data_IF_824788326886
#
_entry.id   IF_824788326886
#
_cell.length_a   1.000
_cell.length_b   1.000
_cell.length_c   1.000
_cell.angle_alpha   90.00
_cell.angle_beta   90.00
_cell.angle_gamma   90.00
#
_symmetry.space_group_name_H-M   'P 1'
#
loop_
_entity.id
_entity.type
_entity.pdbx_description
1 polymer ?
#
# COMPACT_ATOMS: atom_id res chain seq x y z
N UNK A 1 6.88 -19.44 -6.87
CA UNK A 1 6.12 -18.43 -6.02
C UNK A 1 6.31 -18.95 -4.60
N UNK A 2 8.00 -17.89 -4.56
CA UNK A 2 7.89 -18.24 -2.66
C UNK A 2 7.09 -17.94 -1.68
N UNK A 3 6.55 -18.94 -0.69
CA UNK A 3 5.67 -18.78 -0.30
C UNK A 3 5.97 -17.92 1.25
N UNK A 4 5.91 -16.76 1.04
CA UNK A 4 5.91 -15.90 2.54
C UNK A 4 5.20 -16.30 3.64
N UNK A 5 5.42 -16.73 4.72
CA UNK A 5 4.39 -16.90 5.46
C UNK A 5 3.88 -15.32 6.13
N UNK A 6 2.75 -14.88 6.03
CA UNK A 6 2.02 -13.35 5.79
C UNK A 6 1.69 -13.37 7.02
N UNK A 7 2.20 -13.02 7.82
CA UNK A 7 2.21 -12.67 9.33
C UNK A 7 0.69 -11.32 9.07
N UNK A 8 0.44 -11.23 8.34
CA UNK A 8 -0.55 -10.32 7.98
C UNK A 8 -0.32 -8.87 8.91
N UNK A 9 0.76 -8.44 9.38
CA UNK A 9 1.54 -7.24 9.95
C UNK A 9 1.86 -6.35 8.89
N UNK A 10 2.03 -6.65 7.19
CA UNK A 10 2.60 -5.86 6.51
C UNK A 10 1.66 -5.07 5.83
N UNK A 11 2.50 -3.85 6.00
CA UNK A 11 1.39 -2.61 5.07
C UNK A 11 1.52 -2.37 3.76
N UNK A 12 0.86 -1.61 3.08
CA UNK A 12 0.92 -1.05 2.04
C UNK A 12 1.25 0.59 1.99
N UNK A 13 1.90 1.53 1.74
CA UNK A 13 2.50 2.66 1.92
C UNK A 13 2.63 3.59 0.59
N UNK A 14 2.22 5.10 0.57
CA UNK A 14 2.82 5.87 -0.31
C UNK A 14 4.09 6.57 0.43
N UNK A 15 5.36 6.41 0.23
CA UNK A 15 6.50 6.94 0.54
C UNK A 15 6.72 8.58 0.25
N UNK A 16 7.45 9.48 1.02
CA UNK A 16 7.41 10.84 0.64
C UNK A 16 8.08 11.06 -0.66
N UNK A 17 8.87 9.93 -0.98
CA UNK A 17 9.44 9.73 -2.26
C UNK A 17 8.65 9.79 -3.57
N UNK A 18 7.39 9.80 -3.21
CA UNK A 18 6.29 9.03 -4.56
C UNK A 18 6.54 7.58 -4.78
N UNK A 19 6.86 7.07 -4.36
CA UNK A 19 7.10 5.24 -4.14
C UNK A 19 5.94 4.71 -3.55
N UNK A 20 5.01 4.02 -4.41
CA UNK A 20 4.58 3.28 -3.66
C UNK A 20 4.80 1.69 -3.20
N UNK A 21 4.92 1.48 -1.92
CA UNK A 21 5.71 0.35 -1.73
C UNK A 21 4.79 -0.92 -0.92
N UNK A 22 4.97 -2.15 -0.83
CA UNK A 22 4.13 -2.95 -0.41
C UNK A 22 5.79 -3.68 1.38
N UNK A 23 5.50 -3.73 2.06
CA UNK A 23 6.41 -3.71 2.95
C UNK A 23 5.78 -5.01 3.73
N UNK A 24 6.53 -6.20 4.53
CA UNK A 24 6.41 -6.98 5.93
C UNK A 24 6.61 -6.21 6.92
N UNK A 25 6.10 -6.80 8.01
CA UNK A 25 6.17 -6.01 9.40
C UNK A 25 7.79 -5.88 9.70
N UNK A 26 8.57 -6.24 9.41
CA UNK A 26 9.66 -5.75 9.28
C UNK A 26 10.35 -4.77 8.78
N UNK A 27 9.50 -4.02 7.54
CA UNK A 27 9.65 -3.27 6.57
C UNK A 27 10.66 -3.14 5.68
N UNK A 28 10.76 -4.95 5.20
CA UNK A 28 11.41 -5.56 4.06
C UNK A 28 10.42 -5.09 3.15
N UNK A 29 11.08 -4.60 1.99
CA UNK A 29 10.11 -4.31 0.60
C UNK A 29 9.93 -5.59 -0.11
N UNK A 30 8.87 -5.74 -0.60
CA UNK A 30 8.01 -7.34 -1.19
C UNK A 30 7.83 -6.75 -2.72
N UNK A 31 7.15 -5.27 -2.85
CA UNK A 31 6.50 -4.73 -4.04
C UNK A 31 6.65 -2.97 -4.29
N UNK A 32 7.53 -2.54 -5.23
CA UNK A 32 7.46 -0.80 -5.42
C UNK A 32 6.89 -0.84 -6.57
N UNK A 33 5.80 0.70 -6.77
CA UNK A 33 5.87 1.31 -7.83
C UNK A 33 6.01 2.96 -7.77
N UNK A 34 6.20 3.32 -8.79
CA UNK A 34 6.55 4.80 -8.77
C UNK A 34 5.19 5.15 -9.44
N UNK A 35 4.86 6.26 -8.08
CA UNK A 35 3.68 6.92 -8.85
C UNK A 35 3.75 8.07 -9.76
N UNK A 36 2.87 8.54 -10.55
CA UNK A 36 2.83 9.68 -11.21
C UNK A 36 2.69 11.04 -10.52
N UNK A 37 2.58 12.14 -10.76
CA UNK A 37 2.07 13.03 -9.34
C UNK A 37 0.21 12.72 -9.78
N UNK A 38 -0.50 12.74 -10.52
CA UNK A 38 -1.88 12.25 -11.35
C UNK A 38 -2.25 11.45 -9.94
N UNK A 39 -1.62 10.00 -10.25
CA UNK A 39 -1.96 8.84 -9.31
C UNK A 39 -1.64 9.08 -8.05
N UNK A 40 -0.62 10.07 -7.49
CA UNK A 40 -0.57 10.35 -5.70
C UNK A 40 -2.22 10.93 -5.82
N UNK A 41 -2.51 11.96 -6.57
CA UNK A 41 -3.42 12.61 -6.05
C UNK A 41 -4.83 12.19 -6.02
N UNK A 42 -4.95 11.33 -7.02
CA UNK A 42 -6.22 10.40 -7.11
C UNK A 42 -5.85 9.40 -5.29
N UNK A 43 -4.71 9.36 -5.14
CA UNK A 43 -4.98 8.40 -4.06
C UNK A 43 -5.29 9.34 -2.36
N UNK A 44 -4.78 10.18 -2.75
CA UNK A 44 -5.06 11.46 -1.37
C UNK A 44 -6.61 12.00 -1.37
N UNK A 45 -7.08 12.17 -2.76
CA UNK A 45 -8.69 11.97 -3.09
C UNK A 45 -9.42 11.14 -1.60
N UNK A 46 -9.42 9.78 -1.87
CA UNK A 46 -9.64 8.82 -1.41
C UNK A 46 -10.23 9.11 0.27
N UNK A 47 -9.30 10.40 0.92
CA UNK A 47 -9.46 10.62 2.18
C UNK A 47 -9.68 11.45 2.14
N UNK A 48 -10.33 12.63 3.61
CA UNK A 48 -10.77 14.31 3.55
C UNK A 48 -9.81 14.75 3.31
N UNK A 49 -10.14 15.84 2.90
CA UNK A 49 -9.06 16.88 1.92
C UNK A 49 -7.65 17.50 3.56
N UNK A 50 -7.12 17.21 2.65
CA UNK A 50 -5.97 18.32 3.75
C UNK A 50 -5.03 18.94 3.11
N UNK A 51 -5.33 20.35 3.34
CA UNK A 51 -4.36 21.12 2.64
C UNK A 51 -2.89 21.58 2.74
N UNK A 52 -2.32 20.93 4.06
CA UNK A 52 -0.97 20.63 4.56
C UNK A 52 -0.29 19.08 3.32
N UNK A 53 -1.61 18.46 3.63
CA UNK A 53 -0.95 17.49 3.02
C UNK A 53 -0.79 17.35 1.17
N UNK A 54 -1.77 18.16 0.67
CA UNK A 54 -1.59 19.14 -1.01
C UNK A 54 -0.76 19.89 -1.32
N UNK A 55 -0.51 20.15 -0.29
CA UNK A 55 1.20 21.34 -0.02
C UNK A 55 2.29 20.52 0.00
N UNK A 56 2.50 19.60 0.58
CA UNK A 56 3.52 18.70 0.94
C UNK A 56 3.59 17.54 -0.47
N UNK A 57 2.45 17.25 -1.59
CA UNK A 57 2.95 16.27 -1.95
C UNK A 57 3.01 17.50 -3.85
N UNK A 58 2.66 18.22 -3.29
CA UNK A 58 2.51 19.30 -5.05
C UNK A 58 4.58 19.19 -5.32
N UNK A 59 4.26 18.85 -6.84
CA UNK A 59 5.67 18.62 -7.33
C UNK A 59 5.97 17.20 -7.14
N UNK A 60 5.68 16.22 -6.04
CA UNK A 60 6.21 14.90 -5.73
C UNK A 60 6.00 14.56 -6.83
N UNK A 61 7.01 13.21 -7.76
CA UNK A 61 6.98 12.46 -8.83
C UNK A 61 7.43 11.20 -8.72
N UNK A 62 7.38 10.40 -8.61
CA UNK A 62 8.37 9.21 -8.08
C UNK A 62 8.48 8.34 -9.34
N UNK A 63 8.16 8.80 -10.30
CA UNK A 63 9.14 8.55 -11.97
C UNK A 63 10.27 8.77 -11.96
N UNK A 64 11.05 9.88 -11.30
CA UNK A 64 11.94 10.80 -11.72
C UNK A 64 12.84 10.10 -9.96
N UNK A 65 12.43 9.23 -9.36
CA UNK A 65 12.93 8.52 -8.35
C UNK A 65 13.77 7.49 -9.02
N UNK A 66 15.49 6.90 -8.82
CA UNK A 66 15.72 5.82 -9.49
C UNK A 66 15.26 4.91 -8.95
N UNK A 67 15.38 4.05 -10.09
CA UNK A 67 15.02 2.33 -9.73
C UNK A 67 15.65 1.95 -8.40
N UNK A 68 16.61 1.66 -8.40
CA UNK A 68 17.37 1.27 -7.32
C UNK A 68 16.95 1.78 -5.91
N UNK A 69 16.65 2.56 -5.70
CA UNK A 69 16.07 3.59 -4.74
C UNK A 69 14.52 3.08 -4.38
N UNK A 70 14.05 2.06 -5.28
CA UNK A 70 12.52 2.09 -5.13
C UNK A 70 12.48 0.78 -3.85
N UNK A 71 13.93 -0.29 -4.22
CA UNK A 71 13.85 -1.63 -3.23
C UNK A 71 15.31 -0.78 -1.88
N UNK A 72 16.09 0.49 -2.57
CA UNK A 72 16.90 0.52 -1.50
C UNK A 72 16.67 1.76 -0.76
N UNK A 73 15.64 2.52 -0.50
CA UNK A 73 15.00 3.83 -0.18
C UNK A 73 16.40 4.73 0.75
N UNK A 74 16.84 5.83 0.99
CA UNK A 74 17.77 6.82 1.97
C UNK A 74 16.99 6.41 2.98
N UNK A 75 17.86 6.44 4.31
CA UNK A 75 17.20 6.17 5.72
C UNK A 75 16.28 7.37 5.84
N UNK A 76 15.05 7.17 6.38
CA UNK A 76 14.11 7.95 6.93
C UNK A 76 12.87 7.91 6.37
N UNK A 77 12.87 7.06 4.86
CA UNK A 77 11.35 6.98 4.14
C UNK A 77 10.81 5.56 4.50
N UNK A 78 11.20 5.14 4.78
CA UNK A 78 10.45 4.06 5.25
C UNK A 78 9.95 3.93 6.55
N UNK A 79 8.74 3.84 6.94
CA UNK A 79 8.04 3.84 8.41
C UNK A 79 8.62 3.23 8.95
N UNK A 80 8.85 3.60 10.73
CA UNK A 80 9.18 2.64 11.33
C UNK A 80 8.69 1.12 11.62
N UNK A 81 9.61 0.01 11.93
CA UNK A 81 8.60 -1.53 12.04
C UNK A 81 7.68 -1.59 13.42
N UNK A 82 6.96 -1.90 13.29
CA UNK A 82 6.10 -1.98 14.92
C UNK A 82 6.58 -2.62 15.89
N UNK A 83 6.42 -1.87 17.10
CA UNK A 83 7.04 -2.28 18.07
C UNK A 83 6.67 -3.79 18.28
N UNK A 84 7.26 -4.19 19.17
CA UNK A 84 7.23 -6.02 20.00
C UNK A 84 5.83 -6.00 20.20
N UNK A 85 5.70 -5.22 20.96
CA UNK A 85 3.85 -5.37 22.09
C UNK A 85 2.84 -4.99 20.57
N UNK A 86 2.83 -4.37 19.73
CA UNK A 86 1.60 -4.15 18.59
C UNK A 86 2.07 -5.40 17.68
N UNK A 87 3.14 -5.93 17.72
CA UNK A 87 3.27 -7.19 17.30
C UNK A 87 2.40 -8.31 17.51
N UNK A 88 2.99 -8.61 19.04
CA UNK A 88 1.94 -9.73 19.51
C UNK A 88 0.96 -9.67 19.50
N UNK A 89 0.05 -8.28 19.77
CA UNK A 89 -1.38 -8.19 19.69
C UNK A 89 -1.80 -8.01 18.28
N UNK A 90 -1.25 -8.03 17.26
CA UNK A 90 -1.64 -8.02 16.09
C UNK A 90 -1.34 -9.48 15.75
N UNK A 91 -0.27 -10.35 15.90
CA UNK A 91 -0.57 -12.07 15.41
C UNK A 91 -1.73 -12.69 16.50
N UNK A 92 -2.02 -12.21 17.63
CA UNK A 92 -2.79 -12.72 18.73
C UNK A 92 -4.64 -12.20 17.66
N UNK A 93 -4.93 -11.41 17.01
CA UNK A 93 -5.86 -10.81 16.33
C UNK A 93 -5.98 -11.51 15.09
N UNK A 94 -4.80 -11.83 14.26
CA UNK A 94 -4.78 -12.79 12.92
C UNK A 94 -4.78 -14.24 13.73
N UNK A 95 -4.69 -14.64 14.95
CA UNK A 95 -5.00 -15.90 15.27
C UNK A 95 -6.52 -16.03 15.47
N UNK A 96 -7.06 -15.43 16.16
CA UNK A 96 -8.21 -15.13 16.80
C UNK A 96 -9.41 -15.11 15.03
N UNK A 97 -8.81 -14.30 14.17
CA UNK A 97 -9.74 -13.97 13.14
C UNK A 97 -9.22 -15.11 12.01
N UNK A 98 -8.53 -16.09 12.23
CA UNK A 98 -7.71 -17.15 11.58
C UNK A 98 -8.89 -17.28 10.47
N UNK A 99 -9.66 -18.14 10.75
CA UNK A 99 -10.90 -18.97 10.06
C UNK A 99 -11.37 -17.75 8.91
N UNK A 100 -11.78 -16.61 9.77
CA UNK A 100 -12.04 -15.11 8.73
C UNK A 100 -11.20 -15.14 7.60
N UNK A 101 -10.00 -15.50 8.19
CA UNK A 101 -8.73 -14.95 6.84
C UNK A 101 -9.08 -16.15 5.80
N UNK A 102 -8.54 -16.84 6.08
CA UNK A 102 -9.04 -18.30 5.59
C UNK A 102 -10.33 -18.47 4.68
N UNK A 103 -11.12 -18.01 5.08
CA UNK A 103 -12.74 -17.89 4.13
C UNK A 103 -12.62 -16.80 3.18
N UNK A 104 -12.02 -15.78 3.44
CA UNK A 104 -11.55 -14.82 2.19
C UNK A 104 -10.76 -15.14 1.49
N UNK A 105 -9.69 -15.61 1.99
CA UNK A 105 -8.32 -16.72 0.77
C UNK A 105 -9.11 -17.75 -0.40
N UNK A 106 -10.34 -18.35 0.71
CA UNK A 106 -11.06 -19.25 -0.21
C UNK A 106 -12.14 -18.25 -1.16
N UNK A 107 -12.80 -17.42 -1.33
CA UNK A 107 -13.67 -16.60 -1.82
C UNK A 107 -12.63 -15.53 -3.08
N UNK A 108 -11.72 -15.51 -2.85
CA UNK A 108 -10.84 -14.75 -3.57
C UNK A 108 -10.70 -15.68 -4.75
N UNK A 109 -10.06 -16.77 -4.90
CA UNK A 109 -10.21 -17.91 -5.78
C UNK A 109 -10.97 -17.78 -6.77
N UNK A 110 -12.27 -18.25 -5.97
CA UNK A 110 -13.73 -18.04 -6.94
C UNK A 110 -14.19 -16.69 -6.92
N UNK A 111 -13.00 -15.30 -6.87
CA UNK A 111 -13.70 -14.13 -7.47
C UNK A 111 -13.99 -14.29 -9.19
N UNK A 112 -15.06 -14.01 -9.43
CA UNK A 112 -15.56 -13.68 -10.85
C UNK A 112 -14.59 -12.02 -10.68
N UNK A 113 -14.39 -11.58 -11.95
CA UNK A 113 -14.22 -10.53 -13.25
C UNK A 113 -15.16 -9.28 -12.30
N UNK A 114 -15.05 -8.39 -11.44
CA UNK A 114 -15.89 -7.50 -11.14
C UNK A 114 -15.16 -6.20 -11.98
N UNK A 115 -15.89 -6.30 -13.18
CA UNK A 115 -16.00 -4.60 -14.27
C UNK A 115 -15.97 -4.25 -13.77
N UNK A 116 -15.13 -3.15 -13.59
CA UNK A 116 -15.23 -1.68 -13.08
C UNK A 116 -15.78 -0.78 -14.12
N UNK A 117 -16.66 -0.79 -13.99
CA UNK A 117 -17.89 0.56 -15.13
C UNK A 117 -17.12 1.83 -14.47
N UNK A 118 -16.81 2.67 -15.62
CA UNK A 118 -16.58 4.32 -14.90
C UNK A 118 -18.20 4.67 -15.38
N UNK A 119 -18.80 5.11 -14.48
CA UNK A 119 -20.28 5.41 -14.67
C UNK A 119 -19.68 7.20 -14.95
N UNK A 120 -19.63 8.13 -15.80
CA UNK A 120 -19.37 9.33 -15.93
C UNK A 120 -20.88 9.89 -16.78
N UNK A 121 -21.33 10.97 -15.83
CA UNK A 121 -22.59 11.88 -16.70
C UNK A 121 -21.89 12.34 -18.02
N UNK A 122 -20.69 12.75 -18.46
CA UNK A 122 -20.26 13.17 -20.13
C UNK A 122 -19.63 11.50 -20.62
N UNK A 123 -20.17 11.79 -21.84
CA UNK A 123 -20.25 11.45 -23.02
C UNK A 123 -18.65 10.92 -23.52
N UNK A 124 -18.01 9.84 -23.09
CA UNK A 124 -16.36 9.35 -23.15
C UNK A 124 -16.24 9.13 -24.52
N UNK A 125 -16.00 10.00 -25.52
CA UNK A 125 -15.49 9.88 -26.83
C UNK A 125 -14.68 9.33 -27.07
#
# INVERSE_FOLDING_TARGET
>A
MESHDLDLLGIAELGRDGIFRYLDADRNIHYAIALRPALIKALLDRTPYDQEEEKFWRGIDGTRVPKDQWYNPPPGVLPLPLSEEHRKEGRQLNEINKEKFDKIRADSKNYKDRFVFIESDHKLE
#
